data_IF_517733830982
#
_entry.id   IF_517733830982
#
_cell.length_a   1.000
_cell.length_b   1.000
_cell.length_c   1.000
_cell.angle_alpha   90.00
_cell.angle_beta   90.00
_cell.angle_gamma   90.00
#
_symmetry.space_group_name_H-M   'P 1'
#
loop_
_entity.id
_entity.type
_entity.pdbx_description
1 polymer ?
#
# COMPACT_ATOMS: atom_id res chain seq x y z
N UNK A 1 -14.75 10.00 -3.43
CA UNK A 1 -13.92 8.94 -2.57
C UNK A 1 -13.55 8.08 -3.68
N UNK A 2 -12.50 7.38 -3.48
CA UNK A 2 -11.85 6.42 -3.90
C UNK A 2 -12.10 4.98 -3.07
N UNK A 3 -12.25 4.12 -4.02
CA UNK A 3 -12.82 2.98 -3.46
C UNK A 3 -11.62 2.15 -3.21
N UNK A 4 -11.79 1.30 -1.51
CA UNK A 4 -10.23 0.41 -0.75
C UNK A 4 -11.28 -0.53 -0.10
N UNK A 5 -10.19 -1.49 -0.11
CA UNK A 5 -10.49 -2.92 1.16
C UNK A 5 -8.92 -3.09 1.40
N UNK A 6 -9.60 -3.69 2.99
CA UNK A 6 -8.98 -4.28 4.07
C UNK A 6 -8.63 -5.52 4.22
N UNK A 7 -7.77 -6.28 4.16
CA UNK A 7 -7.69 -7.66 3.99
C UNK A 7 -6.77 -7.79 5.12
N UNK A 8 -7.55 -9.10 6.13
CA UNK A 8 -6.57 -9.14 7.06
C UNK A 8 -6.38 -10.85 6.73
N UNK A 9 -5.11 -10.85 6.73
CA UNK A 9 -4.50 -12.32 6.71
C UNK A 9 -3.70 -12.76 7.90
N UNK A 10 -3.66 -14.25 7.63
CA UNK A 10 -2.55 -14.85 9.00
C UNK A 10 -0.80 -14.36 8.92
N UNK A 11 -0.52 -13.30 10.41
CA UNK A 11 0.19 -12.53 10.37
C UNK A 11 0.65 -11.05 9.26
N UNK A 12 -0.11 -10.51 8.36
CA UNK A 12 -0.11 -9.78 7.40
C UNK A 12 -1.49 -8.80 7.61
N UNK A 13 -1.78 -7.87 6.78
CA UNK A 13 -2.97 -6.88 6.46
C UNK A 13 -2.78 -6.29 5.40
N UNK A 14 -3.64 -6.15 4.41
CA UNK A 14 -3.44 -5.52 2.44
C UNK A 14 -4.38 -4.50 3.11
N UNK A 15 -3.84 -3.55 2.07
CA UNK A 15 -5.02 -2.49 2.08
C UNK A 15 -4.71 -1.86 0.41
N UNK A 16 -5.64 -2.14 -0.19
CA UNK A 16 -5.93 -2.28 -1.42
C UNK A 16 -6.78 -1.20 -2.06
N UNK A 17 -5.78 -0.17 -2.90
CA UNK A 17 -6.72 1.10 -3.72
C UNK A 17 -6.81 0.87 -4.71
N UNK A 18 -8.25 1.10 -5.10
CA UNK A 18 -8.83 1.16 -6.47
C UNK A 18 -9.09 2.44 -7.28
N UNK A 19 -8.90 2.51 -8.64
CA UNK A 19 -9.61 3.32 -9.40
C UNK A 19 -10.61 3.53 -9.37
N UNK A 20 -11.42 2.25 -9.67
CA UNK A 20 -12.69 2.07 -9.95
C UNK A 20 -13.03 0.27 -9.14
N UNK A 21 -14.42 0.54 -8.74
CA UNK A 21 -14.70 -0.39 -7.92
C UNK A 21 -14.63 -1.68 -8.71
N UNK A 22 -14.00 -2.02 -9.39
CA UNK A 22 -14.55 -3.29 -10.13
C UNK A 22 -13.13 -4.01 -10.87
N UNK A 23 -12.16 -2.93 -10.77
CA UNK A 23 -10.71 -2.63 -11.56
C UNK A 23 -9.67 -3.73 -10.55
N UNK A 24 -8.41 -4.41 -11.10
CA UNK A 24 -7.60 -4.46 -10.24
C UNK A 24 -6.88 -3.81 -9.42
N UNK A 25 -6.70 -3.97 -7.56
CA UNK A 25 -6.09 -2.63 -7.39
C UNK A 25 -5.37 -2.00 -8.20
N UNK A 26 -5.21 -1.13 -7.92
CA UNK A 26 -3.80 0.14 -8.52
C UNK A 26 -2.33 0.30 -7.91
N UNK A 27 -2.54 0.06 -6.37
CA UNK A 27 -1.63 0.10 -5.02
C UNK A 27 -2.20 -0.81 -3.99
N UNK A 28 -1.34 -1.81 -3.66
CA UNK A 28 -1.94 -2.25 -2.59
C UNK A 28 -0.14 -2.00 -1.47
N UNK A 29 -0.74 -1.86 -0.11
CA UNK A 29 0.08 -1.31 0.55
C UNK A 29 -0.05 -3.06 1.69
N UNK A 30 0.79 -3.92 1.94
CA UNK A 30 0.94 -5.05 2.61
C UNK A 30 1.75 -4.92 3.97
N UNK A 31 0.91 -4.74 5.02
CA UNK A 31 1.87 -4.84 6.36
C UNK A 31 2.19 -6.31 6.63
N UNK A 32 3.27 -6.58 7.09
CA UNK A 32 3.64 -7.70 7.43
C UNK A 32 4.15 -7.90 8.70
N UNK A 33 3.36 -8.68 9.84
CA UNK A 33 3.81 -8.94 11.21
C UNK A 33 3.06 -10.15 11.51
N UNK A 34 4.40 -11.31 11.57
CA UNK A 34 3.87 -12.38 12.18
C UNK A 34 3.50 -12.93 13.55
N UNK A 35 4.78 -12.29 14.15
CA UNK A 35 4.71 -11.44 15.08
C UNK A 35 4.53 -10.70 16.13
N UNK A 36 3.94 -10.50 17.52
CA UNK A 36 3.59 -8.96 18.51
C UNK A 36 5.27 -8.18 18.64
N UNK A 37 5.79 -9.17 18.65
CA UNK A 37 7.30 -8.96 19.09
C UNK A 37 7.93 -8.30 17.71
N UNK A 38 7.32 -8.94 16.57
CA UNK A 38 8.11 -8.55 15.31
C UNK A 38 8.27 -6.86 14.62
N UNK A 39 9.30 -6.70 14.41
CA UNK A 39 9.02 -5.03 13.78
C UNK A 39 8.44 -5.21 12.11
N UNK A 40 7.25 -4.54 12.06
CA UNK A 40 6.45 -4.63 10.83
C UNK A 40 6.96 -4.35 9.88
N UNK A 41 7.38 -4.96 8.93
CA UNK A 41 7.22 -4.88 7.66
C UNK A 41 6.74 -4.04 6.65
N UNK A 42 6.80 -3.12 6.01
CA UNK A 42 5.72 -2.29 5.18
C UNK A 42 6.18 -2.68 3.23
N UNK A 43 5.38 -3.41 2.55
CA UNK A 43 5.24 -3.49 1.18
C UNK A 43 4.50 -2.66 0.38
N UNK A 44 5.02 -1.23 -0.79
CA UNK A 44 3.76 -0.69 -1.69
C UNK A 44 3.81 -1.61 -2.89
N UNK A 45 3.00 -2.23 -3.73
CA UNK A 45 3.19 -2.75 -4.68
C UNK A 45 1.98 -1.97 -6.19
N UNK A 46 2.39 -2.60 -7.48
CA UNK A 46 1.03 -1.92 -8.05
C UNK A 46 0.79 -3.35 -8.94
N UNK A 47 -0.09 -3.33 -9.66
CA UNK A 47 -0.30 -4.26 -10.47
C UNK A 47 1.05 -5.47 -11.19
N UNK A 48 1.95 -5.11 -11.26
CA UNK A 48 2.94 -5.71 -12.17
C UNK A 48 4.34 -5.83 -11.11
N UNK A 49 4.14 -4.69 -10.00
CA UNK A 49 5.56 -5.17 -9.56
C UNK A 49 5.77 -4.48 -7.95
N UNK A 50 6.69 -4.33 -7.39
CA UNK A 50 6.92 -3.81 -6.27
C UNK A 50 7.80 -2.70 -6.60
N UNK A 51 7.24 -1.46 -5.63
CA UNK A 51 7.33 -0.29 -5.82
C UNK A 51 8.67 0.28 -4.82
N UNK A 52 8.02 -0.05 -3.64
CA UNK A 52 9.13 0.05 -2.47
C UNK A 52 8.49 -0.88 -1.26
N UNK A 53 9.72 -0.83 -0.31
CA UNK A 53 9.48 -1.88 0.65
C UNK A 53 9.98 -0.67 1.50
N UNK A 54 9.78 -0.88 2.83
CA UNK A 54 10.15 -0.12 4.25
C UNK A 54 10.01 -0.45 5.87
N UNK A 55 10.16 -0.24 6.49
CA UNK A 55 9.85 -0.74 7.83
C UNK A 55 8.50 -0.09 9.08
N UNK A 56 8.91 1.41 8.64
CA UNK A 56 7.38 2.34 8.48
C UNK A 56 6.40 2.89 7.38
N UNK A 57 5.14 2.77 8.07
CA UNK A 57 4.26 2.90 7.10
C UNK A 57 4.83 4.47 6.67
N UNK A 58 5.26 4.95 7.34
CA UNK A 58 6.12 7.14 6.96
C UNK A 58 6.85 6.67 5.22
N UNK A 59 7.68 5.43 5.10
CA UNK A 59 8.63 5.39 3.80
C UNK A 59 7.78 5.29 2.86
N UNK A 60 6.59 4.58 3.00
CA UNK A 60 5.62 3.74 1.83
C UNK A 60 4.77 5.08 1.31
N UNK A 61 4.51 6.28 2.58
CA UNK A 61 3.79 7.35 2.20
C UNK A 61 4.39 8.14 1.45
N UNK A 62 5.73 8.38 1.77
CA UNK A 62 6.64 9.14 1.48
C UNK A 62 7.31 8.89 0.09
N UNK A 63 6.63 7.47 -0.53
CA UNK A 63 6.84 7.37 -2.08
C UNK A 63 5.75 8.20 -2.95
N UNK A 64 4.58 8.07 -2.58
CA UNK A 64 3.59 9.12 -3.27
C UNK A 64 4.27 10.21 -3.35
N UNK A 65 4.65 10.93 -2.14
CA UNK A 65 4.91 12.82 -2.51
C UNK A 65 6.08 13.03 -3.48
N UNK A 66 6.56 11.61 -3.96
CA UNK A 66 7.39 12.46 -5.45
C UNK A 66 6.48 11.96 -6.45
N UNK A 67 5.50 11.87 -6.58
CA UNK A 67 4.82 11.11 -7.96
C UNK A 67 4.47 12.84 -8.60
N UNK A 68 4.55 12.77 -9.38
CA UNK A 68 3.81 14.40 -10.35
C UNK A 68 2.13 14.45 -9.76
N UNK A 69 2.27 15.57 -9.57
CA UNK A 69 0.79 16.02 -8.58
C UNK A 69 0.13 17.13 -10.07
N UNK A 70 -1.10 16.59 -9.77
CA UNK A 70 -1.64 16.94 -10.75
C UNK A 70 -1.93 18.86 -10.74
N UNK A 71 -0.93 19.85 -11.15
CA UNK A 71 -1.35 21.41 -11.05
C UNK A 71 -2.86 21.73 -11.82
N UNK A 72 -3.58 21.69 -11.01
CA UNK A 72 -5.27 22.53 -11.05
C UNK A 72 -5.04 24.00 -10.81
N UNK A 73 -4.85 24.68 -12.54
CA UNK A 73 -4.91 25.86 -12.46
C UNK A 73 -6.38 26.87 -12.63
#
# INVERSE_FOLDING_TARGET
WRDYAIDHLPGSAAFSIFRHTHETPLYVVEKQQRFPTEAPKFTLRDRNKILCKGNSMQEIVRYFNRLPRLITG
#
